data_IF_011159426493
#
_entry.id   IF_011159426493
#
_cell.length_a   1.000
_cell.length_b   1.000
_cell.length_c   1.000
_cell.angle_alpha   90.00
_cell.angle_beta   90.00
_cell.angle_gamma   90.00
#
_symmetry.space_group_name_H-M   'P 1'
#
loop_
_entity.id
_entity.type
_entity.pdbx_description
1 polymer ?
#
# COMPACT_ATOMS: atom_id res chain seq x y z
N UNK A 1 10.15 6.07 -17.49
CA UNK A 1 9.73 5.76 -16.38
C UNK A 1 8.93 6.88 -15.38
N UNK A 2 8.40 8.44 -16.04
CA UNK A 2 7.41 9.07 -15.60
C UNK A 2 6.41 8.93 -15.88
N UNK A 3 6.01 8.74 -16.83
CA UNK A 3 4.87 7.97 -17.46
C UNK A 3 4.40 7.08 -16.91
N UNK A 4 5.06 6.18 -16.66
CA UNK A 4 4.58 4.56 -15.72
C UNK A 4 4.14 5.54 -14.46
N UNK A 5 5.30 6.68 -13.38
CA UNK A 5 4.64 6.73 -12.48
C UNK A 5 2.95 7.40 -12.45
N UNK A 6 2.98 8.49 -13.69
CA UNK A 6 1.67 8.98 -13.67
C UNK A 6 0.70 7.89 -13.75
N UNK A 7 0.89 6.89 -14.40
CA UNK A 7 -0.05 5.79 -14.90
C UNK A 7 -0.85 5.03 -13.67
N UNK A 8 0.21 4.83 -12.53
CA UNK A 8 0.43 4.59 -11.25
C UNK A 8 -0.44 5.27 -10.21
N UNK A 9 -0.73 6.55 -9.97
CA UNK A 9 -1.05 7.55 -9.56
C UNK A 9 -2.05 7.96 -9.95
N UNK A 10 -2.38 8.13 -10.98
CA UNK A 10 -3.66 8.51 -11.43
C UNK A 10 -4.86 7.89 -11.21
N UNK A 11 -4.54 6.40 -11.61
CA UNK A 11 -6.04 5.57 -11.82
C UNK A 11 -5.45 3.53 -11.12
N UNK A 12 -6.38 3.41 -10.66
CA UNK A 12 -6.26 1.48 -10.48
C UNK A 12 -6.03 1.33 -11.62
N UNK A 13 -6.97 1.66 -13.11
CA UNK A 13 -7.01 0.90 -14.50
C UNK A 13 -5.76 1.42 -14.87
N UNK A 14 -5.21 2.60 -15.51
CA UNK A 14 -4.09 2.74 -16.09
C UNK A 14 -2.74 2.09 -15.13
N UNK A 15 -3.05 1.86 -14.02
CA UNK A 15 -1.88 0.97 -13.50
C UNK A 15 -1.38 -0.31 -13.50
N UNK A 16 -2.52 -0.72 -14.48
CA UNK A 16 -2.01 -1.97 -15.29
C UNK A 16 -1.12 -2.07 -16.25
N UNK A 17 -1.13 -0.44 -17.10
CA UNK A 17 -0.11 -0.54 -18.15
C UNK A 17 1.37 -0.60 -17.43
N UNK A 18 1.76 -0.06 -17.10
CA UNK A 18 3.07 -0.33 -15.75
C UNK A 18 3.17 -1.76 -16.39
N UNK A 19 2.03 -2.16 -15.63
CA UNK A 19 2.41 -4.14 -15.11
C UNK A 19 2.37 -4.84 -16.54
N UNK A 20 1.96 -4.30 -17.55
CA UNK A 20 2.14 -5.33 -18.52
C UNK A 20 2.96 -5.02 -19.09
N UNK A 21 3.34 -3.40 -19.52
CA UNK A 21 5.00 -3.68 -19.91
C UNK A 21 5.61 -3.95 -19.43
N UNK A 22 5.79 -4.32 -17.98
CA UNK A 22 6.65 -5.10 -17.26
C UNK A 22 6.52 -6.78 -17.64
N UNK A 23 5.58 -7.27 -18.48
CA UNK A 23 5.44 -8.24 -18.88
C UNK A 23 6.39 -8.22 -20.35
N UNK A 24 6.56 -7.19 -21.29
CA UNK A 24 6.94 -6.88 -22.20
C UNK A 24 7.96 -7.27 -22.12
N UNK A 25 8.78 -6.60 -21.49
CA UNK A 25 10.36 -6.52 -20.60
C UNK A 25 10.66 -7.93 -20.11
N UNK A 26 10.01 -8.44 -19.76
CA UNK A 26 10.05 -9.92 -19.34
C UNK A 26 10.42 -10.89 -20.73
N UNK A 27 9.45 -10.79 -21.89
CA UNK A 27 9.08 -11.32 -22.77
C UNK A 27 10.12 -11.28 -23.51
N UNK A 28 10.47 -9.93 -23.69
CA UNK A 28 12.07 -9.24 -24.66
C UNK A 28 13.42 -9.66 -24.28
N UNK A 29 13.29 -10.65 -22.52
CA UNK A 29 14.53 -10.57 -22.37
C UNK A 29 15.43 -9.82 -21.46
N UNK A 30 14.62 -8.64 -21.31
CA UNK A 30 15.43 -7.09 -21.55
C UNK A 30 15.32 -6.84 -19.96
N UNK A 31 14.90 -7.90 -19.01
CA UNK A 31 15.29 -7.94 -17.20
C UNK A 31 15.89 -9.43 -17.00
N UNK A 32 16.61 -9.37 -15.76
CA UNK A 32 17.46 -10.48 -15.73
C UNK A 32 16.15 -11.08 -14.50
N UNK A 33 15.75 -12.10 -14.37
CA UNK A 33 15.16 -12.84 -13.00
C UNK A 33 15.86 -13.81 -12.85
N UNK A 34 16.00 -13.28 -10.81
CA UNK A 34 17.09 -13.48 -10.27
C UNK A 34 16.04 -15.01 -9.68
N UNK A 35 16.59 -15.97 -8.92
CA UNK A 35 15.80 -16.80 -8.35
C UNK A 35 16.03 -16.16 -6.58
N UNK A 36 15.02 -15.64 -6.12
CA UNK A 36 14.94 -15.39 -5.00
C UNK A 36 13.52 -15.30 -4.44
N UNK A 37 13.42 -15.15 -2.97
CA UNK A 37 12.20 -15.23 -2.39
C UNK A 37 11.37 -14.62 -2.74
N UNK A 38 11.21 -13.32 -3.35
CA UNK A 38 10.80 -12.16 -4.07
C UNK A 38 9.72 -13.27 -5.22
N UNK A 39 10.82 -13.48 -6.24
CA UNK A 39 9.95 -14.25 -7.53
C UNK A 39 9.81 -15.20 -7.51
N UNK A 40 10.28 -15.87 -6.03
CA UNK A 40 9.82 -17.42 -6.31
C UNK A 40 8.26 -17.63 -4.86
N UNK A 41 8.37 -16.80 -4.72
CA UNK A 41 6.93 -16.47 -3.66
C UNK A 41 5.93 -16.00 -4.30
N UNK A 42 5.78 -14.82 -4.92
CA UNK A 42 4.99 -14.19 -6.05
C UNK A 42 4.71 -15.09 -6.96
N UNK A 43 5.31 -16.16 -7.76
CA UNK A 43 5.19 -16.66 -8.80
C UNK A 43 4.64 -18.11 -8.50
N UNK A 44 4.49 -18.70 -6.98
CA UNK A 44 4.10 -19.56 -6.61
C UNK A 44 2.87 -19.50 -5.85
N UNK A 45 2.28 -18.28 -4.97
CA UNK A 45 1.06 -17.88 -4.95
C UNK A 45 0.35 -17.58 -6.75
N UNK A 46 0.90 -17.25 -7.81
CA UNK A 46 0.18 -17.03 -9.28
C UNK A 46 -0.25 -17.95 -9.48
N UNK A 47 0.62 -18.94 -8.97
CA UNK A 47 0.09 -20.66 -9.64
C UNK A 47 -0.61 -21.38 -9.42
N UNK A 48 -0.69 -21.09 -7.89
CA UNK A 48 -1.66 -21.79 -6.87
C UNK A 48 -2.86 -21.19 -6.60
N UNK A 49 -2.63 -19.72 -6.47
CA UNK A 49 -4.35 -18.81 -7.19
C UNK A 49 -4.82 -18.95 -8.67
N UNK A 50 -4.20 -19.19 -8.95
CA UNK A 50 -4.65 -20.30 -11.03
C UNK A 50 -5.68 -21.61 -10.68
N UNK A 51 -4.00 -22.50 -10.03
CA UNK A 51 -5.03 -23.67 -9.72
C UNK A 51 -6.15 -24.00 -8.52
N UNK A 52 -6.12 -22.96 -7.35
CA UNK A 52 -7.26 -23.32 -6.98
C UNK A 52 -8.62 -22.31 -7.42
N UNK A 53 -8.38 -21.78 -8.23
CA UNK A 53 -9.48 -20.90 -9.37
C UNK A 53 -9.94 -22.27 -10.23
N UNK A 54 -9.20 -22.76 -10.57
CA UNK A 54 -9.83 -23.73 -11.98
C UNK A 54 -10.45 -25.18 -11.25
N UNK A 55 -10.08 -25.64 -9.94
CA UNK A 55 -10.24 -26.79 -8.82
C UNK A 55 -11.78 -26.24 -8.60
N UNK A 56 -11.96 -24.80 -7.97
CA UNK A 56 -13.17 -23.98 -8.02
C UNK A 56 -14.41 -24.46 -8.92
N UNK A 57 -13.99 -24.39 -10.17
CA UNK A 57 -14.47 -23.79 -11.29
C UNK A 57 -15.18 -23.03 -11.50
N UNK A 58 -14.25 -21.42 -10.86
CA UNK A 58 -14.52 -19.83 -11.20
C UNK A 58 -13.37 -19.37 -12.14
N UNK A 59 -14.08 -19.29 -13.33
CA UNK A 59 -13.54 -18.27 -14.37
C UNK A 59 -13.20 -17.09 -13.68
N UNK A 60 -13.23 -16.18 -12.99
CA UNK A 60 -13.26 -14.81 -11.98
C UNK A 60 -12.02 -15.21 -11.64
N UNK A 61 -11.85 -16.53 -10.17
CA UNK A 61 -10.73 -16.44 -9.83
C UNK A 61 -9.29 -16.81 -10.42
N UNK A 62 -9.48 -17.56 -11.62
CA UNK A 62 -8.61 -18.21 -12.42
C UNK A 62 -8.06 -16.67 -13.25
N UNK A 63 -8.59 -15.91 -13.60
CA UNK A 63 -8.65 -14.82 -14.36
C UNK A 63 -7.77 -13.67 -13.52
N UNK A 64 -8.60 -13.19 -12.24
CA UNK A 64 -8.31 -12.50 -11.04
C UNK A 64 -6.64 -12.80 -10.87
N UNK A 65 -6.07 -14.40 -10.78
CA UNK A 65 -4.89 -14.96 -10.30
C UNK A 65 -3.62 -14.19 -11.17
N UNK A 66 -4.00 -13.52 -12.58
CA UNK A 66 -3.14 -13.26 -13.71
C UNK A 66 -2.52 -11.31 -12.98
N UNK A 67 -3.40 -11.03 -11.70
CA UNK A 67 -2.98 -9.66 -10.95
C UNK A 67 -1.86 -10.20 -10.38
N UNK A 68 -1.72 -11.33 -9.91
CA UNK A 68 -0.09 -11.59 -8.96
C UNK A 68 0.98 -12.15 -9.98
N UNK A 69 0.22 -12.02 -11.35
CA UNK A 69 1.52 -12.53 -12.36
C UNK A 69 1.93 -11.53 -12.25
N UNK A 70 0.73 -10.10 -12.64
CA UNK A 70 1.58 -8.97 -13.03
C UNK A 70 2.61 -7.98 -11.97
N UNK A 71 2.09 -8.43 -10.10
CA UNK A 71 2.52 -8.40 -9.78
C UNK A 71 3.95 -9.06 -9.48
N UNK A 72 4.28 -10.34 -10.10
CA UNK A 72 5.72 -10.59 -10.14
C UNK A 72 6.33 -9.92 -10.86
N UNK A 73 5.91 -9.74 -12.09
CA UNK A 73 6.53 -8.90 -13.14
C UNK A 73 7.14 -7.66 -13.43
N UNK A 74 6.47 -7.03 -12.10
CA UNK A 74 6.79 -5.63 -11.63
C UNK A 74 7.62 -6.17 -10.52
N UNK A 75 7.63 -7.00 -9.93
CA UNK A 75 8.72 -7.24 -8.97
C UNK A 75 10.28 -7.42 -9.85
N UNK A 76 10.20 -8.02 -10.48
CA UNK A 76 11.32 -8.33 -11.77
C UNK A 76 11.74 -7.59 -11.83
N UNK A 77 11.12 -6.48 -12.74
CA UNK A 77 11.62 -5.22 -13.25
C UNK A 77 11.98 -4.02 -12.02
N UNK A 78 11.72 -3.92 -11.10
CA UNK A 78 11.80 -3.42 -9.73
C UNK A 78 13.09 -3.46 -9.33
N UNK A 79 13.50 -5.16 -9.26
CA UNK A 79 14.54 -5.43 -9.18
C UNK A 79 16.04 -5.04 -9.55
N UNK A 80 15.43 -4.95 -11.45
CA UNK A 80 16.38 -4.36 -12.37
C UNK A 80 16.71 -2.90 -12.48
N UNK A 81 15.67 -2.56 -11.56
CA UNK A 81 15.33 -0.98 -11.62
C UNK A 81 16.19 0.08 -10.62
N UNK A 82 15.67 -0.46 -9.49
CA UNK A 82 16.10 0.47 -8.57
C UNK A 82 17.47 -0.50 -7.55
N UNK A 83 18.82 -0.19 -8.51
CA UNK A 83 20.12 -0.09 -8.24
C UNK A 83 20.87 0.78 -8.14
N UNK A 84 20.53 1.83 -7.76
CA UNK A 84 21.36 2.91 -7.68
C UNK A 84 20.35 3.75 -6.83
N UNK A 85 20.93 4.54 -5.52
CA UNK A 85 19.89 5.30 -4.64
C UNK A 85 19.14 6.50 -5.69
N UNK A 86 19.84 7.56 -6.32
CA UNK A 86 19.22 8.17 -7.41
C UNK A 86 18.31 7.46 -8.16
N UNK A 87 18.06 6.36 -8.58
CA UNK A 87 16.75 6.24 -9.16
C UNK A 87 15.85 5.86 -7.93
N UNK A 88 15.70 5.55 -6.91
CA UNK A 88 15.20 5.50 -5.66
C UNK A 88 14.62 7.20 -5.43
N UNK A 89 15.43 7.66 -4.97
CA UNK A 89 15.01 9.10 -4.61
C UNK A 89 14.49 10.23 -5.81
N UNK A 90 15.03 9.37 -7.08
CA UNK A 90 14.21 10.27 -8.10
C UNK A 90 12.51 9.66 -8.31
N UNK A 91 12.54 8.28 -7.96
CA UNK A 91 10.82 8.11 -8.07
C UNK A 91 9.78 8.21 -6.74
N UNK A 92 10.91 8.44 -5.81
CA UNK A 92 9.87 8.66 -4.12
C UNK A 92 9.37 10.57 -4.67
N UNK A 93 10.74 11.44 -5.17
CA UNK A 93 10.12 12.72 -5.35
C UNK A 93 9.15 12.67 -6.65
N UNK A 94 9.22 12.19 -7.37
CA UNK A 94 8.09 11.73 -8.45
C UNK A 94 6.59 11.87 -7.86
N UNK A 95 6.40 10.77 -7.09
CA UNK A 95 5.57 9.71 -6.70
C UNK A 95 4.94 10.92 -5.49
N UNK A 96 6.00 11.84 -4.99
CA UNK A 96 5.11 12.36 -4.09
C UNK A 96 4.54 13.57 -4.90
N UNK A 97 5.23 14.41 -5.75
CA UNK A 97 4.98 16.04 -6.68
C UNK A 97 3.30 14.87 -7.01
N UNK A 98 3.55 14.02 -8.00
CA UNK A 98 1.84 13.59 -8.55
C UNK A 98 1.04 13.31 -7.56
N UNK A 99 1.48 12.97 -6.37
CA UNK A 99 0.36 12.75 -5.35
C UNK A 99 -0.06 13.82 -4.33
N UNK A 100 0.32 15.57 -5.36
CA UNK A 100 0.04 16.74 -4.73
C UNK A 100 -1.50 16.74 -5.22
N UNK A 101 -0.82 16.27 -6.56
CA UNK A 101 -2.04 16.89 -7.91
C UNK A 101 -3.05 15.77 -7.51
N UNK A 102 -2.74 14.88 -6.72
CA UNK A 102 -4.25 13.45 -6.72
C UNK A 102 -4.44 14.16 -5.52
N UNK A 103 -3.85 14.61 -4.52
CA UNK A 103 -4.61 15.58 -3.25
C UNK A 103 -5.48 16.63 -3.68
N UNK A 104 -5.12 17.93 -4.52
CA UNK A 104 -5.77 19.04 -4.95
C UNK A 104 -7.18 18.13 -5.67
N UNK A 105 -6.93 16.91 -6.76
CA UNK A 105 -8.68 16.26 -7.29
C UNK A 105 -8.92 16.15 -5.94
N UNK A 106 -8.61 15.42 -4.83
CA UNK A 106 -9.22 14.82 -3.75
C UNK A 106 -10.28 16.44 -3.14
N UNK A 107 -9.36 17.04 -2.86
CA UNK A 107 -10.08 18.10 -2.03
C UNK A 107 -11.19 19.01 -2.98
N UNK A 108 -10.95 19.00 -4.04
CA UNK A 108 -11.72 19.49 -5.31
C UNK A 108 -13.05 19.02 -5.93
N UNK A 109 -12.69 17.45 -5.30
CA UNK A 109 -13.75 16.61 -5.59
C UNK A 109 -14.60 16.15 -3.98
N UNK A 110 -14.21 16.91 -2.42
CA UNK A 110 -15.08 17.16 -1.81
C UNK A 110 -16.03 18.39 -2.26
N UNK A 111 -15.22 19.88 -2.07
CA UNK A 111 -16.24 20.87 -2.45
C UNK A 111 -17.00 20.77 -3.31
N UNK A 112 -16.98 20.30 -4.64
CA UNK A 112 -17.79 19.82 -5.78
C UNK A 112 -19.14 18.88 -5.00
N UNK A 113 -18.84 18.11 -4.20
CA UNK A 113 -19.86 17.32 -3.36
C UNK A 113 -20.62 17.98 -2.63
N UNK A 114 -19.52 18.79 -2.07
CA UNK A 114 -20.16 19.87 -0.83
C UNK A 114 -21.81 20.76 -1.80
N UNK A 115 -21.05 21.24 -2.69
CA UNK A 115 -21.93 22.08 -3.65
C UNK A 115 -22.83 21.82 -4.15
N UNK A 116 -23.17 20.41 -4.28
CA UNK A 116 -24.42 19.21 -4.82
C UNK A 116 -25.26 18.68 -3.62
N UNK A 117 -25.20 19.56 -2.61
CA UNK A 117 -25.38 19.08 -1.06
C UNK A 117 -25.38 18.07 -0.83
N UNK A 118 -24.02 17.23 -1.06
CA UNK A 118 -23.44 15.67 -0.41
C UNK A 118 -22.63 16.00 0.17
N UNK A 119 -22.98 16.91 1.66
CA UNK A 119 -21.30 16.79 2.39
C UNK A 119 -20.81 15.49 2.83
N UNK A 120 -21.29 14.75 2.78
CA UNK A 120 -21.08 13.20 3.72
C UNK A 120 -20.08 12.39 2.40
N UNK A 121 -19.88 12.92 1.68
CA UNK A 121 -19.33 12.44 0.16
C UNK A 121 -17.69 12.24 0.70
N UNK A 122 -17.05 10.79 0.63
CA UNK A 122 -15.96 10.55 0.64
C UNK A 122 -14.81 10.54 -0.34
N UNK A 123 -13.72 11.15 -0.01
CA UNK A 123 -12.97 11.60 -1.35
C UNK A 123 -12.64 10.09 -1.90
N UNK A 124 -12.47 9.79 -2.64
CA UNK A 124 -11.86 9.14 -3.58
C UNK A 124 -10.65 8.82 -4.50
N UNK A 125 -10.60 10.52 -5.01
CA UNK A 125 -9.49 11.21 -5.83
C UNK A 125 -9.38 9.99 -6.96
N UNK A 126 -7.83 9.69 -7.45
CA UNK A 126 -7.75 9.10 -8.38
C UNK A 126 -7.37 7.39 -7.61
N UNK A 127 -7.92 7.14 -6.51
CA UNK A 127 -7.34 5.58 -6.05
C UNK A 127 -9.27 4.68 -5.86
N UNK A 128 -10.19 5.50 -6.57
CA UNK A 128 -11.65 5.07 -6.57
C UNK A 128 -12.05 4.26 -5.29
N UNK A 129 -11.49 4.32 -4.44
CA UNK A 129 -12.17 3.80 -2.88
C UNK A 129 -10.97 4.52 -1.92
N UNK A 130 -12.21 5.01 -0.87
CA UNK A 130 -11.96 6.23 -0.02
C UNK A 130 -10.89 5.27 0.88
N UNK A 131 -10.71 4.62 0.97
CA UNK A 131 -9.65 3.39 2.27
C UNK A 131 -8.11 3.23 1.70
N UNK A 132 -8.62 2.87 0.59
CA UNK A 132 -6.93 2.78 -0.51
C UNK A 132 -6.82 4.02 -1.11
N UNK A 133 -7.34 5.47 -1.26
CA UNK A 133 -6.78 6.53 -1.11
C UNK A 133 -5.81 7.29 0.37
N UNK A 134 -6.86 7.10 1.37
CA UNK A 134 -6.10 7.34 2.29
C UNK A 134 -5.01 5.92 3.10
N UNK A 135 -4.41 5.03 2.67
CA UNK A 135 -3.86 4.01 2.30
C UNK A 135 -2.32 4.81 1.34
N UNK A 136 -2.68 5.22 0.74
CA UNK A 136 -2.06 6.09 -0.41
C UNK A 136 -1.31 7.25 0.43
N UNK A 137 -2.23 8.43 0.69
CA UNK A 137 -2.09 9.40 1.59
C UNK A 137 -0.78 9.56 2.89
N UNK A 138 -1.31 8.15 3.62
CA UNK A 138 -0.66 8.13 4.70
C UNK A 138 0.62 7.70 4.57
N UNK A 139 1.06 6.92 3.26
CA UNK A 139 2.29 6.11 2.72
C UNK A 139 3.28 6.88 2.17
N UNK A 140 2.28 8.33 1.55
CA UNK A 140 3.54 9.44 0.88
C UNK A 140 4.34 10.13 1.96
N UNK A 141 3.18 10.13 3.29
CA UNK A 141 3.40 10.74 4.47
C UNK A 141 4.85 10.68 4.71
N UNK A 142 4.81 9.67 5.17
CA UNK A 142 6.27 8.62 5.66
C UNK A 142 7.38 8.70 4.40
N UNK A 143 6.63 9.00 2.84
CA UNK A 143 7.88 9.09 1.93
C UNK A 143 8.65 10.51 1.98
N UNK A 144 7.69 11.83 2.40
CA UNK A 144 8.10 12.93 2.63
C UNK A 144 9.24 13.13 3.98
N UNK A 145 8.75 12.24 5.22
CA UNK A 145 9.93 12.02 6.15
C UNK A 145 11.40 11.76 5.71
N UNK A 146 11.26 11.02 5.00
CA UNK A 146 12.35 10.12 4.49
C UNK A 146 13.44 11.48 3.59
N UNK A 147 12.25 11.64 2.49
CA UNK A 147 13.01 12.89 1.74
C UNK A 147 13.38 14.15 2.41
N UNK A 148 12.81 14.63 3.55
CA UNK A 148 13.09 15.44 4.21
C UNK A 148 14.52 15.50 5.16
N UNK A 149 14.64 14.12 5.53
CA UNK A 149 16.05 13.53 5.87
C UNK A 149 17.23 13.53 5.00
N UNK A 150 16.87 13.27 3.52
CA UNK A 150 17.81 13.95 2.70
C UNK A 150 18.24 15.42 2.44
N UNK A 151 17.15 16.23 2.18
CA UNK A 151 17.25 17.67 2.10
C UNK A 151 18.43 18.60 2.08
N UNK A 152 18.65 19.23 1.03
CA UNK A 152 20.07 20.20 1.43
C UNK A 152 19.58 21.72 1.63
N UNK A 153 18.41 22.13 1.64
CA UNK A 153 18.25 23.15 1.65
C UNK A 153 16.70 23.59 2.31
N UNK A 154 17.25 24.91 3.21
CA UNK A 154 15.60 25.39 3.61
C UNK A 154 14.58 25.82 3.03
N UNK A 155 14.60 25.93 1.61
CA UNK A 155 13.79 26.22 1.16
C UNK A 155 13.45 24.72 0.70
N UNK A 156 13.84 23.45 0.65
CA UNK A 156 13.06 22.18 -0.01
C UNK A 156 12.33 21.87 1.55
N UNK A 157 12.61 22.12 2.59
CA UNK A 157 12.09 22.14 4.00
C UNK A 157 10.88 22.54 4.01
N UNK A 158 10.44 23.87 3.65
CA UNK A 158 9.23 24.78 3.47
C UNK A 158 8.73 24.17 2.72
N UNK A 159 8.53 23.57 1.01
CA UNK A 159 8.19 22.85 0.50
C UNK A 159 7.58 21.62 0.56
N UNK A 160 8.00 20.52 1.74
CA UNK A 160 7.85 19.59 2.20
C UNK A 160 6.82 19.20 3.28
N UNK A 161 6.93 20.71 4.36
CA UNK A 161 5.88 21.06 5.18
C UNK A 161 4.67 21.10 4.29
N UNK A 162 4.67 22.17 3.32
CA UNK A 162 3.23 22.53 3.01
C UNK A 162 2.70 21.52 2.65
N UNK A 163 3.49 20.25 1.52
CA UNK A 163 2.98 19.33 0.72
C UNK A 163 2.75 17.95 2.04
N UNK A 164 3.24 17.92 3.42
CA UNK A 164 2.72 17.52 4.13
C UNK A 164 1.01 17.54 4.39
N UNK A 165 1.14 19.27 4.62
CA UNK A 165 0.18 19.68 5.55
C UNK A 165 -1.72 19.71 4.17
N UNK A 166 -0.82 19.90 2.87
CA UNK A 166 -1.90 19.32 1.76
C UNK A 166 -2.51 17.42 1.66
N UNK A 167 -1.16 16.70 1.87
CA UNK A 167 -1.82 15.33 2.02
C UNK A 167 -2.06 15.28 3.41
N UNK A 168 -1.95 15.61 4.33
CA UNK A 168 -2.98 15.27 5.41
C UNK A 168 -4.07 15.98 5.41
N UNK A 169 -4.49 16.59 4.92
CA UNK A 169 -5.79 17.18 4.39
C UNK A 169 -6.65 16.44 3.98
N UNK A 170 -6.00 16.33 2.73
CA UNK A 170 -6.89 14.88 1.64
C UNK A 170 -7.17 13.81 2.56
N UNK A 171 -5.83 13.02 3.23
CA UNK A 171 -5.72 12.23 4.24
C UNK A 171 -6.83 12.27 5.36
N UNK A 172 -6.91 13.25 5.51
CA UNK A 172 -8.56 13.21 6.92
C UNK A 172 -10.11 13.45 5.96
N UNK A 173 -9.80 13.85 4.37
CA UNK A 173 -11.50 13.98 3.81
C UNK A 173 -11.67 12.71 3.50
N UNK A 174 -10.66 11.96 3.44
CA UNK A 174 -11.17 10.12 2.69
C UNK A 174 -11.76 9.60 3.88
N UNK A 175 -11.88 9.90 5.00
CA UNK A 175 -12.38 9.44 6.37
C UNK A 175 -12.25 7.77 6.70
N UNK A 176 -10.94 7.50 6.37
CA UNK A 176 -10.54 6.44 6.50
C UNK A 176 -9.65 6.24 7.89
N UNK A 177 -10.57 6.01 8.72
CA UNK A 177 -9.71 5.44 10.31
C UNK A 177 -8.85 4.29 10.33
N UNK A 178 -8.84 3.16 9.58
CA UNK A 178 -7.87 2.19 9.24
C UNK A 178 -6.76 2.90 8.41
N UNK A 179 -6.50 3.55 8.11
CA UNK A 179 -5.37 4.61 7.53
C UNK A 179 -4.77 5.03 8.00
N UNK A 180 -5.37 5.92 9.14
CA UNK A 180 -5.25 6.66 9.91
C UNK A 180 -4.37 6.09 11.42
N UNK A 181 -4.86 4.96 11.64
CA UNK A 181 -4.55 4.56 12.53
C UNK A 181 -3.16 3.49 12.01
N UNK A 182 -2.99 3.07 10.66
CA UNK A 182 -1.79 2.49 10.20
C UNK A 182 -0.58 3.91 10.00
N UNK A 183 -1.49 5.02 10.06
CA UNK A 183 -0.14 5.84 9.63
C UNK A 183 0.49 6.40 10.74
N UNK A 184 -0.43 7.09 12.15
CA UNK A 184 0.54 6.36 13.84
C UNK A 184 1.35 5.41 14.14
N UNK A 185 0.65 4.65 13.68
CA UNK A 185 1.70 3.11 14.20
C UNK A 185 3.10 3.20 13.04
N UNK A 186 2.86 3.42 11.33
CA UNK A 186 3.62 3.85 10.77
C UNK A 186 4.67 4.99 11.17
N UNK A 187 4.21 6.31 12.06
CA UNK A 187 5.29 7.04 12.41
C UNK A 187 5.95 6.58 13.23
N UNK A 188 5.17 5.89 14.30
CA UNK A 188 5.66 5.70 15.27
C UNK A 188 7.07 4.79 15.08
N UNK A 189 6.81 3.51 14.20
CA UNK A 189 7.85 2.68 13.87
C UNK A 189 8.87 3.69 13.04
N UNK A 190 9.08 4.70 12.30
CA UNK A 190 9.92 5.73 11.48
C UNK A 190 10.70 6.16 12.52
N UNK A 191 10.13 6.88 13.81
CA UNK A 191 10.35 7.85 14.51
C UNK A 191 11.86 7.01 15.78
N UNK A 192 10.83 5.74 15.90
CA UNK A 192 11.83 4.69 16.47
C UNK A 192 13.13 3.97 15.77
N UNK A 193 12.92 3.82 14.78
CA UNK A 193 13.95 3.36 13.99
C UNK A 193 14.97 4.86 13.25
N UNK A 194 14.48 5.73 13.15
CA UNK A 194 15.00 6.69 12.64
C UNK A 194 16.00 7.23 13.27
N UNK A 195 17.62 7.38 13.05
CA UNK A 195 18.60 7.95 13.78
C UNK A 195 18.87 9.12 13.36
N UNK A 196 18.19 10.06 12.63
CA UNK A 196 18.42 11.25 12.21
C UNK A 196 17.76 12.02 13.31
N UNK A 197 18.64 13.70 12.69
CA UNK A 197 18.03 14.56 14.08
C UNK A 197 17.08 15.36 13.86
N UNK A 198 16.28 15.36 12.74
CA UNK A 198 14.92 15.73 12.64
C UNK A 198 13.92 15.48 13.57
N UNK A 199 14.29 14.42 14.73
CA UNK A 199 12.94 14.35 15.23
C UNK A 199 11.69 15.13 15.92
N UNK A 200 12.56 16.32 16.18
CA UNK A 200 11.36 17.87 16.38
C UNK A 200 10.67 17.92 14.91
N UNK A 201 11.15 17.77 13.75
CA UNK A 201 10.40 17.89 12.64
C UNK A 201 9.19 16.70 12.93
N UNK A 202 9.30 15.60 12.87
CA UNK A 202 8.80 14.37 12.74
C UNK A 202 7.16 14.60 14.00
N UNK A 203 7.66 15.08 15.42
CA UNK A 203 7.22 15.55 16.64
C UNK A 203 6.09 16.85 15.95
N UNK A 204 6.74 17.78 15.50
CA UNK A 204 6.11 19.19 14.57
C UNK A 204 5.05 18.15 14.06
N UNK A 205 5.09 17.49 13.11
CA UNK A 205 4.13 17.28 12.39
C UNK A 205 3.17 16.10 12.66
N UNK A 206 3.64 14.89 14.20
CA UNK A 206 2.64 14.46 14.63
C UNK A 206 1.83 15.07 15.27
N UNK A 207 2.15 16.70 15.63
CA UNK A 207 1.28 17.57 16.77
C UNK A 207 0.03 18.55 15.25
N UNK A 208 0.76 18.74 14.50
CA UNK A 208 -0.06 19.25 13.39
C UNK A 208 -1.06 18.08 12.45
N UNK A 209 -0.57 16.98 12.42
CA UNK A 209 -1.99 15.90 11.73
C UNK A 209 -2.44 15.61 13.01
N UNK A 210 -2.66 15.80 13.97
CA UNK A 210 -3.30 15.52 15.54
C UNK A 210 -4.27 16.68 15.73
N UNK A 211 -3.70 17.90 15.40
CA UNK A 211 -4.53 19.36 15.73
C UNK A 211 -5.44 19.50 14.49
N UNK A 212 -4.79 18.64 13.33
CA UNK A 212 -5.91 18.61 12.31
C UNK A 212 -7.01 18.00 12.01
N UNK A 213 -6.73 16.63 12.83
CA UNK A 213 -7.72 15.71 13.03
C UNK A 213 -8.47 16.13 14.19
N UNK A 214 -8.12 16.81 15.23
CA UNK A 214 -9.05 16.61 16.18
C UNK A 214 -10.19 17.95 15.48
N UNK A 215 -9.89 19.07 14.72
CA UNK A 215 -10.14 20.03 14.42
C UNK A 215 -10.90 19.70 13.13
N UNK A 216 -10.78 18.44 12.37
CA UNK A 216 -11.77 17.38 11.72
C UNK A 216 -12.71 16.73 12.00
N UNK A 217 -12.61 16.43 13.46
CA UNK A 217 -13.76 15.60 13.90
C UNK A 217 -14.68 16.55 14.59
N UNK A 218 -14.30 17.97 14.94
CA UNK A 218 -15.25 18.83 15.54
C UNK A 218 -15.66 19.59 14.31
N UNK A 219 -15.60 19.78 13.07
CA UNK A 219 -16.18 20.19 11.62
C UNK A 219 -17.26 19.06 11.30
N UNK A 220 -16.49 17.92 11.29
CA UNK A 220 -17.71 16.58 11.13
C UNK A 220 -18.92 16.62 11.92
N UNK A 221 -18.95 16.75 13.36
CA UNK A 221 -19.53 16.89 14.39
C UNK A 221 -20.78 17.97 14.33
N UNK A 222 -20.33 18.81 13.55
CA UNK A 222 -21.29 20.09 13.44
C UNK A 222 -22.01 19.93 11.95
N UNK A 223 -21.84 19.33 11.05
CA UNK A 223 -21.92 18.91 9.89
C UNK A 223 -23.11 17.89 9.80
N UNK A 224 -22.55 16.49 10.08
CA UNK A 224 -23.14 15.80 10.10
C UNK A 224 -24.13 15.03 11.37
N UNK A 225 -24.08 16.07 12.66
CA UNK A 225 -24.80 15.94 13.27
C UNK A 225 -24.47 14.02 14.00
N UNK A 226 -23.41 13.13 13.42
CA UNK A 226 -22.85 11.95 14.03
C UNK A 226 -21.79 12.00 14.77
N UNK A 227 -21.76 11.42 15.94
CA UNK A 227 -20.47 11.53 16.38
C UNK A 227 -19.78 10.19 15.83
N UNK A 228 -18.02 10.59 15.47
CA UNK A 228 -17.47 9.99 15.17
C UNK A 228 -17.22 8.41 16.06
N UNK A 229 -16.92 8.35 16.72
CA UNK A 229 -17.16 7.29 17.97
C UNK A 229 -18.54 6.01 17.08
N UNK A 230 -19.72 6.92 16.77
CA UNK A 230 -20.93 6.04 16.42
C UNK A 230 -20.69 5.72 15.21
N UNK A 231 -19.47 6.37 14.35
CA UNK A 231 -19.24 5.99 12.88
C UNK A 231 -18.29 4.27 12.72
N UNK A 232 -17.53 4.99 13.65
CA UNK A 232 -16.41 3.92 13.80
C UNK A 232 -17.08 2.55 14.29
N UNK A 233 -18.12 2.70 15.51
CA UNK A 233 -18.50 1.55 15.80
C UNK A 233 -19.38 0.87 14.72
N UNK A 234 -19.99 0.99 13.94
CA UNK A 234 -21.44 0.99 12.96
C UNK A 234 -20.53 0.28 12.04
N UNK A 235 -19.27 0.84 11.45
CA UNK A 235 -17.93 0.56 10.46
C UNK A 235 -17.21 -1.08 11.11
N UNK A 236 -17.47 -0.39 12.29
CA UNK A 236 -16.39 -2.32 13.30
C UNK A 236 -17.73 -3.48 12.69
N UNK A 237 -18.60 -2.94 13.29
CA UNK A 237 -19.68 -4.07 13.41
C UNK A 237 -20.27 -4.39 12.34
N UNK A 238 -20.46 -3.58 11.28
CA UNK A 238 -20.24 -4.07 9.36
C UNK A 238 -19.05 -5.05 9.15
N UNK A 239 -18.05 -4.89 9.92
CA UNK A 239 -17.12 -5.98 9.70
C UNK A 239 -17.21 -7.21 10.42
N UNK A 240 -17.43 -7.42 11.94
CA UNK A 240 -17.44 -8.27 12.06
C UNK A 240 -18.61 -9.58 11.54
N UNK A 241 -19.65 -8.81 10.95
CA UNK A 241 -20.60 -10.09 9.90
C UNK A 241 -19.94 -10.30 8.97
N UNK A 242 -19.06 -10.01 8.36
CA UNK A 242 -18.20 -10.15 7.17
C UNK A 242 -16.94 -11.21 7.70
N UNK A 243 -16.64 -10.94 9.13
CA UNK A 243 -15.19 -11.82 9.41
C UNK A 243 -16.33 -13.07 9.42
N UNK A 244 -16.82 -13.02 10.64
CA UNK A 244 -17.88 -13.92 10.66
C UNK A 244 -18.16 -15.35 9.65
N UNK A 245 -18.71 -14.50 8.38
CA UNK A 245 -18.95 -15.57 7.06
C UNK A 245 -17.36 -15.97 6.80
N UNK A 246 -16.58 -14.78 6.59
CA UNK A 246 -15.32 -15.25 5.72
C UNK A 246 -14.47 -16.80 6.67
N UNK A 247 -14.90 -16.54 8.17
CA UNK A 247 -14.33 -17.48 8.84
C UNK A 247 -14.94 -18.77 8.95
N UNK A 248 -16.64 -18.54 8.61
CA UNK A 248 -17.24 -19.97 7.64
C UNK A 248 -16.78 -20.41 6.45
N UNK A 249 -16.35 -19.59 5.53
CA UNK A 249 -16.12 -19.77 4.28
C UNK A 249 -14.78 -20.69 4.57
N UNK A 250 -14.07 -19.70 5.19
CA UNK A 250 -12.39 -20.60 5.41
C UNK A 250 -12.54 -22.02 5.75
N UNK A 251 -13.50 -22.35 6.92
CA UNK A 251 -13.46 -23.62 7.53
C UNK A 251 -13.90 -24.88 6.34
N UNK A 252 -14.70 -24.47 5.75
CA UNK A 252 -15.39 -25.08 4.42
C UNK A 252 -14.15 -25.53 3.40
N UNK A 253 -12.73 -24.47 3.48
CA UNK A 253 -11.81 -24.98 2.33
C UNK A 253 -11.01 -24.20 2.71
N UNK A 254 -10.52 -24.68 4.06
CA UNK A 254 -8.72 -24.59 4.52
C UNK A 254 -8.03 -24.79 3.29
N UNK A 255 -7.95 -25.99 3.00
CA UNK A 255 -7.07 -25.89 2.52
C UNK A 255 -6.27 -25.20 0.98
N UNK A 256 -7.56 -25.01 0.28
CA UNK A 256 -7.33 -24.64 -1.31
C UNK A 256 -7.74 -22.98 -1.18
N UNK A 257 -9.04 -22.54 -0.11
CA UNK A 257 -9.57 -21.80 -0.31
C UNK A 257 -10.61 -21.77 -1.52
N UNK A 258 -11.04 -20.62 -1.88
CA UNK A 258 -12.09 -20.48 -2.63
C UNK A 258 -11.67 -20.05 -4.19
N UNK A 259 -10.66 -19.45 -4.14
CA UNK A 259 -9.99 -19.26 -5.03
C UNK A 259 -10.19 -17.36 -5.15
N UNK A 260 -9.34 -17.09 -5.59
CA UNK A 260 -8.90 -15.22 -6.07
C UNK A 260 -10.55 -14.53 -6.22
N UNK A 261 -10.82 -13.62 -5.45
CA UNK A 261 -12.36 -12.96 -5.51
C UNK A 261 -13.74 -14.09 -5.28
N UNK A 262 -13.03 -15.08 -4.28
CA UNK A 262 -14.17 -16.18 -4.27
C UNK A 262 -14.73 -15.76 -2.68
N UNK A 263 -14.85 -14.57 -2.37
CA UNK A 263 -15.21 -13.76 -1.61
C UNK A 263 -16.71 -13.25 -2.30
N UNK A 264 -16.13 -12.30 -2.92
CA UNK A 264 -16.99 -11.42 -4.42
C UNK A 264 -18.41 -12.27 -4.73
N UNK A 265 -17.51 -13.85 -5.19
CA UNK A 265 -18.52 -14.51 -6.21
C UNK A 265 -19.76 -15.63 -4.80
N UNK A 266 -19.22 -15.73 -3.75
CA UNK A 266 -19.70 -16.64 -2.88
C UNK A 266 -20.03 -16.03 -1.67
N UNK A 267 -19.33 -15.14 -1.35
CA UNK A 267 -19.54 -14.39 0.11
C UNK A 267 -21.06 -14.29 0.65
N UNK A 268 -22.29 -13.46 -0.55
CA UNK A 268 -23.35 -13.63 0.12
C UNK A 268 -24.15 -15.15 0.60
N UNK A 269 -23.71 -16.26 0.18
CA UNK A 269 -24.10 -17.36 1.13
C UNK A 269 -23.69 -17.64 2.26
N UNK A 270 -22.89 -16.64 3.13
CA UNK A 270 -22.43 -17.18 4.40
C UNK A 270 -22.03 -15.74 5.28
N UNK A 271 -22.17 -14.63 4.67
CA UNK A 271 -22.29 -13.23 4.91
C UNK A 271 -23.77 -12.95 5.67
N UNK A 272 -23.86 -12.67 6.69
CA UNK A 272 -25.33 -12.43 7.01
C UNK A 272 -25.11 -10.84 7.95
N UNK A 273 -25.47 -9.98 7.74
CA UNK A 273 -25.67 -9.03 8.58
C UNK A 273 -27.16 -8.89 9.39
N UNK A 274 -26.69 -8.87 10.84
CA UNK A 274 -27.71 -9.16 11.92
C UNK A 274 -28.80 -7.80 11.82
N UNK A 275 -28.04 -6.74 11.30
CA UNK A 275 -29.24 -5.17 10.50
C UNK A 275 -29.84 -6.20 8.92
N UNK A 276 -30.64 -6.20 8.93
CA UNK A 276 -31.33 -6.43 7.55
C UNK A 276 -31.22 -5.56 6.26
N UNK A 277 -31.70 -4.12 7.02
CA UNK A 277 -31.36 -3.06 5.89
C UNK A 277 -30.16 -2.93 5.75
N UNK A 278 -28.91 -3.37 6.54
CA UNK A 278 -27.47 -3.01 5.82
C UNK A 278 -26.98 -4.13 5.36
N UNK A 279 -27.41 -5.67 5.28
CA UNK A 279 -27.47 -6.95 4.42
C UNK A 279 -27.10 -6.54 2.60
N UNK A 280 -28.22 -6.09 2.28
CA UNK A 280 -28.07 -5.65 0.86
C UNK A 280 -26.43 -4.57 0.21
N UNK A 281 -26.53 -3.37 1.39
CA UNK A 281 -25.34 -2.25 1.28
C UNK A 281 -24.29 -3.26 1.56
N UNK A 282 -23.80 -4.37 1.94
CA UNK A 282 -22.80 -4.78 2.87
C UNK A 282 -22.40 -5.87 1.28
N UNK A 283 -23.22 -6.61 0.48
CA UNK A 283 -23.14 -7.18 -0.11
C UNK A 283 -22.89 -6.93 -1.52
N UNK A 284 -23.18 -5.85 -1.49
CA UNK A 284 -23.13 -5.47 -2.90
C UNK A 284 -21.32 -4.34 -2.69
N UNK A 285 -20.72 -4.42 -2.10
CA UNK A 285 -19.40 -4.03 -1.45
C UNK A 285 -18.25 -5.01 -1.22
N UNK A 286 -19.21 -6.11 -1.27
CA UNK A 286 -18.15 -7.15 -0.86
C UNK A 286 -17.30 -7.73 -1.75
N UNK A 287 -16.11 -7.26 -2.40
CA UNK A 287 -15.03 -7.71 -2.66
C UNK A 287 -14.02 -8.74 -1.88
N UNK A 288 -13.72 -8.44 -0.96
CA UNK A 288 -13.21 -9.19 -0.19
C UNK A 288 -13.53 -9.25 1.74
N UNK A 289 -12.88 -10.00 2.40
CA UNK A 289 -13.30 -9.35 3.74
C UNK A 289 -12.71 -8.54 4.83
N UNK A 290 -12.27 -7.42 3.80
CA UNK A 290 -11.71 -6.54 4.65
C UNK A 290 -10.89 -6.82 5.80
N UNK A 291 -9.81 -7.51 5.69
CA UNK A 291 -9.32 -8.32 6.65
C UNK A 291 -7.97 -9.09 6.29
N UNK A 292 -6.59 -8.39 5.83
CA UNK A 292 -5.50 -9.15 5.02
C UNK A 292 -5.37 -10.55 5.10
N UNK A 293 -5.61 -10.93 6.55
CA UNK A 293 -5.30 -12.40 6.75
C UNK A 293 -6.55 -13.57 6.46
N UNK A 294 -7.58 -12.92 6.47
CA UNK A 294 -8.99 -13.42 6.15
C UNK A 294 -9.38 -13.27 4.67
N UNK A 295 -8.77 -12.28 4.21
CA UNK A 295 -8.45 -12.64 2.55
C UNK A 295 -7.71 -13.53 1.79
N UNK A 296 -6.79 -13.71 2.59
CA UNK A 296 -5.50 -14.69 2.08
C UNK A 296 -6.06 -16.26 2.75
N UNK A 297 -6.80 -15.94 4.00
CA UNK A 297 -7.29 -17.38 4.77
C UNK A 297 -8.39 -18.13 3.42
N UNK A 298 -9.49 -17.07 3.18
CA UNK A 298 -10.67 -17.39 2.23
C UNK A 298 -10.31 -17.99 0.29
N UNK A 299 -9.42 -17.01 0.43
CA UNK A 299 -8.82 -17.02 -1.54
C UNK A 299 -8.13 -18.15 -1.41
N UNK A 300 -7.34 -18.06 -0.93
CA UNK A 300 -5.64 -19.60 -1.07
C UNK A 300 -5.65 -20.20 -0.15
N UNK A 301 -6.51 -20.19 1.01
CA UNK A 301 -6.45 -21.29 1.96
C UNK A 301 -4.99 -21.01 3.21
N UNK A 302 -4.83 -22.05 3.96
CA UNK A 302 -3.62 -21.70 4.15
C UNK A 302 -2.37 -22.05 4.23
N UNK A 303 -2.47 -22.65 2.38
CA UNK A 303 -0.99 -22.64 1.53
C UNK A 303 -0.52 -21.19 1.00
N UNK A 304 -1.59 -20.80 0.52
CA UNK A 304 -1.38 -19.40 -0.06
C UNK A 304 -1.01 -18.74 1.23
N UNK A 305 -1.59 -18.53 2.51
CA UNK A 305 -0.97 -17.81 3.16
C UNK A 305 0.30 -18.19 4.01
N UNK A 306 0.49 -19.38 4.05
CA UNK A 306 2.25 -20.26 4.07
C UNK A 306 3.32 -19.45 3.36
N UNK A 307 2.31 -18.95 1.66
CA UNK A 307 3.51 -18.29 0.67
C UNK A 307 3.64 -17.07 1.00
N UNK A 308 2.76 -16.63 1.05
CA UNK A 308 2.77 -15.04 1.52
C UNK A 308 3.59 -14.75 3.29
N UNK A 309 3.40 -15.42 4.51
CA UNK A 309 4.34 -15.69 5.27
C UNK A 309 5.84 -15.98 5.06
N UNK A 310 5.89 -16.53 4.03
CA UNK A 310 7.59 -17.30 3.40
C UNK A 310 7.74 -15.60 3.22
N UNK A 311 7.23 -15.32 2.10
CA UNK A 311 7.72 -14.11 1.81
C UNK A 311 8.23 -12.82 2.45
N UNK A 312 6.95 -12.31 3.68
CA UNK A 312 7.44 -11.79 4.87
C UNK A 312 8.12 -11.75 5.50
N UNK A 313 8.75 -13.35 5.62
CA UNK A 313 10.30 -13.74 7.04
C UNK A 313 11.24 -13.10 6.15
N UNK A 314 11.26 -13.91 4.99
CA UNK A 314 12.47 -13.16 4.38
C UNK A 314 13.07 -11.81 4.23
N UNK A 315 11.72 -11.20 3.87
CA UNK A 315 11.57 -9.86 3.97
C UNK A 315 12.11 -9.30 5.28
N UNK A 316 11.54 -9.60 6.22
CA UNK A 316 12.09 -9.31 7.65
C UNK A 316 13.76 -9.54 7.92
N UNK A 317 13.92 -11.00 7.34
CA UNK A 317 15.25 -10.83 7.68
C UNK A 317 16.58 -10.06 7.08
N UNK A 318 15.98 -9.57 5.48
CA UNK A 318 16.21 -8.29 4.92
C UNK A 318 16.24 -7.13 5.50
N UNK A 319 15.29 -6.84 6.07
CA UNK A 319 15.30 -5.54 7.08
C UNK A 319 15.80 -5.45 8.38
N UNK A 320 15.67 -6.76 8.76
CA UNK A 320 16.80 -7.08 10.13
C UNK A 320 18.32 -6.70 10.04
N UNK A 321 19.16 -6.90 8.45
CA UNK A 321 20.66 -6.60 7.91
C UNK A 321 20.37 -4.96 7.92
N UNK A 322 19.32 -4.16 7.45
CA UNK A 322 19.11 -3.04 7.05
C UNK A 322 19.39 -1.85 8.45
N UNK A 323 18.63 -2.70 9.44
CA UNK A 323 18.82 -1.51 10.55
C UNK A 323 20.04 -2.25 10.99
N UNK A 324 20.80 -3.74 11.02
CA UNK A 324 22.28 -3.31 11.92
C UNK A 324 23.18 -2.44 11.22
N UNK A 325 22.82 -2.54 9.51
CA UNK A 325 24.07 -1.66 8.86
C UNK A 325 23.39 -0.55 8.78
N UNK A 326 22.43 0.22 9.83
CA UNK A 326 22.39 1.50 10.18
C UNK A 326 21.76 2.28 8.28
N UNK A 327 21.42 1.23 7.61
CA UNK A 327 20.60 1.94 5.90
C UNK A 327 19.50 3.24 6.36
N UNK A 328 19.93 3.71 5.47
CA UNK A 328 18.87 5.26 5.84
C UNK A 328 17.43 4.94 5.68
N UNK A 329 17.28 4.10 4.38
CA UNK A 329 16.00 3.42 4.23
C UNK A 329 15.39 2.88 5.04
N UNK A 330 15.97 2.27 5.66
CA UNK A 330 15.07 1.33 6.67
C UNK A 330 14.30 1.94 7.17
N UNK A 331 13.69 3.20 8.14
CA UNK A 331 13.28 4.12 8.72
C UNK A 331 12.01 3.48 7.69
N UNK A 332 12.14 4.23 6.69
CA UNK A 332 10.93 4.26 5.81
C UNK A 332 10.22 2.92 4.96
N UNK A 333 10.94 1.85 5.28
CA UNK A 333 10.67 0.45 4.40
C UNK A 333 9.88 -0.18 5.67
N UNK A 334 10.55 -0.27 7.10
CA UNK A 334 10.12 -1.03 8.10
C UNK A 334 8.44 -0.09 8.72
N UNK A 335 8.50 1.47 8.41
CA UNK A 335 7.27 2.06 8.21
C UNK A 335 6.38 2.04 7.90
N UNK A 336 6.47 1.74 6.28
CA UNK A 336 5.72 1.33 5.33
C UNK A 336 5.11 -0.05 5.16
N UNK A 337 6.18 -1.34 5.75
CA UNK A 337 5.40 -2.67 6.14
C UNK A 337 4.52 -2.43 7.13
N UNK A 338 5.32 -2.04 8.39
CA UNK A 338 4.22 -1.58 9.28
C UNK A 338 2.68 -1.22 9.07
N UNK A 339 2.62 -0.10 8.03
CA UNK A 339 1.47 0.32 7.68
C UNK A 339 0.38 -0.53 6.68
N UNK A 340 1.14 -1.88 5.98
CA UNK A 340 0.01 -2.49 5.35
C UNK A 340 -0.27 -3.75 6.82
N UNK A 341 0.62 -3.99 7.53
CA UNK A 341 0.14 -5.03 8.51
C UNK A 341 -0.94 -4.41 9.81
N UNK A 342 -1.04 -2.96 9.96
CA UNK A 342 -1.80 -2.26 10.62
C UNK A 342 -3.14 -2.03 9.91
N UNK A 343 -3.15 -1.81 8.86
CA UNK A 343 -4.66 -1.53 7.77
C UNK A 343 -4.91 -3.05 7.76
N UNK A 344 -4.09 -3.85 7.55
CA UNK A 344 -4.61 -5.18 6.88
C UNK A 344 -5.30 -5.66 8.06
N UNK A 345 -5.64 -5.40 9.19
CA UNK A 345 -6.15 -6.27 10.48
C UNK A 345 -7.73 -5.73 10.17
N UNK A 346 -7.88 -4.29 9.35
CA UNK A 346 -9.37 -4.04 9.24
C UNK A 346 -9.05 -3.47 7.26
N UNK A 347 -8.52 -4.03 6.70
CA UNK A 347 -9.26 -3.84 5.19
C UNK A 347 -7.65 -4.71 4.81
N UNK A 348 -8.15 -5.10 3.42
CA UNK A 348 -7.01 -5.94 1.98
C UNK A 348 -6.24 -4.05 1.27
N UNK A 349 -5.31 -3.63 1.70
CA UNK A 349 -5.05 -2.64 0.61
C UNK A 349 -4.03 -3.32 -0.48
N UNK A 350 -3.71 -4.79 -0.20
CA UNK A 350 -2.99 -5.22 -1.38
C UNK A 350 -3.90 -5.55 -2.94
N UNK A 351 -5.07 -5.61 -2.76
CA UNK A 351 -5.89 -5.43 -3.82
C UNK A 351 -6.03 -4.63 -4.73
N UNK A 352 -5.68 -3.42 -4.27
CA UNK A 352 -5.68 -1.89 -5.21
C UNK A 352 -4.01 -2.24 -5.81
N UNK A 353 -4.52 -1.74 -7.08
CA UNK A 353 -3.15 -2.08 -7.78
C UNK A 353 -2.22 -1.37 -7.26
N UNK A 354 -2.70 0.20 -7.50
CA UNK A 354 -1.16 1.22 -7.09
C UNK A 354 -0.66 0.84 -5.32
N UNK A 355 -1.20 0.03 -4.70
CA UNK A 355 -0.72 0.18 -2.83
C UNK A 355 -0.07 -1.10 -3.65
N UNK A 356 -0.57 -2.21 -4.44
CA UNK A 356 0.32 -3.50 -4.39
C UNK A 356 1.40 -3.21 -5.31
N UNK A 357 1.71 -2.61 -6.18
CA UNK A 357 2.36 -2.35 -6.93
C UNK A 357 3.78 -1.20 -6.32
N UNK A 358 3.29 -0.31 -4.89
CA UNK A 358 4.15 0.22 -4.13
C UNK A 358 4.78 -0.70 -3.42
N UNK A 359 3.99 -1.86 -2.65
CA UNK A 359 4.74 -2.77 -1.58
C UNK A 359 5.80 -3.46 -2.24
N UNK A 360 5.33 -4.02 -3.55
CA UNK A 360 6.33 -4.96 -4.08
C UNK A 360 7.35 -4.07 -4.96
N UNK A 361 7.92 -2.72 -5.05
CA UNK A 361 8.71 -1.83 -4.96
C UNK A 361 9.65 -1.78 -3.99
N UNK A 362 8.94 -1.51 -3.52
CA UNK A 362 9.61 -1.38 -1.59
C UNK A 362 10.14 -2.70 -1.21
N UNK A 363 9.53 -3.81 -1.37
CA UNK A 363 10.51 -5.39 -1.48
C UNK A 363 11.34 -5.08 -2.13
N UNK A 364 11.05 -4.96 -3.63
CA UNK A 364 12.45 -4.88 -4.11
C UNK A 364 13.21 -4.06 -3.87
N UNK A 365 13.20 -3.17 -3.50
CA UNK A 365 14.41 -1.93 -3.16
C UNK A 365 14.85 -2.89 -2.06
N UNK A 366 13.94 -2.88 -0.71
CA UNK A 366 14.73 -3.81 0.19
C UNK A 366 15.68 -5.02 0.38
N UNK A 367 15.62 -5.83 -0.90
CA UNK A 367 15.89 -6.79 -1.76
C UNK A 367 17.45 -6.61 -2.03
N UNK A 368 17.20 -5.48 -2.65
CA UNK A 368 18.24 -5.08 -3.48
C UNK A 368 19.54 -4.36 -2.23
N UNK A 369 19.10 -3.94 -1.59
CA UNK A 369 20.11 -3.13 -0.77
C UNK A 369 20.53 -4.03 0.47
N UNK A 370 19.81 -5.14 0.73
CA UNK A 370 20.25 -6.07 1.63
C UNK A 370 20.92 -6.89 1.00
N UNK A 371 20.76 -7.83 0.15
CA UNK A 371 21.71 -8.21 -1.06
C UNK A 371 22.62 -7.42 -1.98
N UNK A 372 23.04 -6.12 -1.42
CA UNK A 372 24.46 -6.02 -2.23
C UNK A 372 24.38 -5.54 -3.55
N UNK A 373 22.67 -5.49 -4.34
CA UNK A 373 22.92 -5.43 -5.71
C UNK A 373 23.32 -4.21 -6.10
N UNK A 374 22.91 -2.85 -5.11
CA UNK A 374 23.48 -1.57 -5.31
C UNK A 374 24.27 -1.44 -5.91
N UNK A 375 24.12 -1.10 -7.58
CA UNK A 375 25.83 -0.42 -7.94
C UNK A 375 26.05 0.44 -7.48
N UNK A 376 27.29 0.45 -6.32
CA UNK A 376 28.45 1.31 -5.89
C UNK A 376 28.96 1.99 -6.54
N UNK A 377 28.90 3.48 -7.10
CA UNK A 377 29.97 4.55 -7.47
C UNK A 377 31.00 3.94 -7.44
N UNK A 378 31.73 3.01 -8.24
CA UNK A 378 33.20 3.20 -8.41
C UNK A 378 33.67 4.14 -8.01
N UNK A 379 34.62 4.26 -6.72
CA UNK A 379 35.65 5.29 -6.91
C UNK A 379 36.42 5.39 -8.37
N UNK A 380 36.64 6.29 -9.10
CA UNK A 380 36.73 6.43 -10.08
C UNK A 380 38.19 7.46 -9.42
N UNK A 381 38.84 7.04 -8.62
CA UNK A 381 40.05 7.31 -8.16
C UNK A 381 41.11 6.48 -7.86
N UNK A 382 42.33 7.04 -9.05
CA UNK A 382 43.62 6.32 -9.10
C UNK A 382 43.57 5.34 -10.09
N UNK A 383 43.45 5.61 -10.97
CA UNK A 383 45.09 5.39 -11.97
C UNK A 383 45.04 6.12 -12.62
N UNK A 384 45.61 7.23 -12.19
CA UNK A 384 46.40 8.61 -12.57
C UNK A 384 48.03 9.02 -12.26
N UNK A 385 48.79 7.61 -11.54
CA UNK A 385 49.61 8.04 -10.56
C UNK A 385 50.06 6.37 -10.67
N UNK A 386 50.57 5.90 -12.34
CA UNK A 386 51.84 4.85 -12.55
C UNK A 386 51.70 5.19 -13.96
N UNK A 387 52.36 6.49 -14.25
CA UNK A 387 52.99 6.52 -15.87
C UNK A 387 54.25 7.45 -15.53
N UNK A 388 55.11 7.24 -14.62
CA UNK A 388 55.95 7.91 -15.31
C UNK A 388 57.59 6.67 -14.97
#
# INVERSE_FOLDING_TARGET
>A
MIYYIIMVVFSPYTAIIPAVYSVNLLLKRKVKVERNYWNIGLFSLFLYSMFSGLINKSLLSFLASFGLFLYFTVCIFAQNYFTKMSRINMVLKIVTYLSVIAAIGGVIEKITFILLNRPEHRIFSSFGNPNMTGAWFANIILIIFYLQGTKKSSSETLTYNLVIILISVALLLTESTGAFIALIGGIFIYYITSRNKNKKEIIAVCTIVGLLSLLFVFIQNKITKTTPIGEIVISFNSRIGIWEGSTKMFFKKPILGWGLLGTFERGSNFIFSYDPSLHNKIISFLIHPHNLWLTFLVSTGVIGLGIYLYIKFNLYKDMTKLYKEKNQLFPLLAATNAMIIIQGIVDCTLYAPQLGIMFVCMGAITYNIANDKMVRKRKLIKNKDIAV
#
